data_IF_752468286299
#
_entry.id   IF_752468286299
#
_cell.length_a   1.000
_cell.length_b   1.000
_cell.length_c   1.000
_cell.angle_alpha   90.00
_cell.angle_beta   90.00
_cell.angle_gamma   90.00
#
_symmetry.space_group_name_H-M   'P 1'
#
loop_
_entity.id
_entity.type
_entity.pdbx_description
1 polymer ?
#
# COMPACT_ATOMS: atom_id res chain seq x y z
N UNK A 1 3.20 13.96 -14.29
CA UNK A 1 1.61 13.70 -13.60
C UNK A 1 1.57 12.26 -13.78
N UNK A 2 1.08 11.81 -15.37
CA UNK A 2 0.67 10.88 -15.75
C UNK A 2 1.25 9.93 -14.71
N UNK A 3 2.36 9.50 -15.17
CA UNK A 3 3.38 8.42 -14.50
C UNK A 3 3.08 8.05 -13.25
N UNK A 4 2.58 9.25 -12.28
CA UNK A 4 2.46 9.16 -10.77
C UNK A 4 1.37 8.23 -10.71
N UNK A 5 0.01 8.77 -11.44
CA UNK A 5 -1.64 8.04 -11.55
C UNK A 5 -1.37 6.88 -11.67
N UNK A 6 -0.38 6.23 -12.88
CA UNK A 6 -0.83 5.31 -13.61
C UNK A 6 0.14 4.34 -12.38
N UNK A 7 1.13 4.51 -11.92
CA UNK A 7 1.78 3.68 -10.77
C UNK A 7 0.68 3.52 -9.43
N UNK A 8 0.14 4.73 -9.28
CA UNK A 8 -1.03 4.73 -8.22
C UNK A 8 -2.04 3.63 -8.22
N UNK A 9 -2.60 3.89 -9.51
CA UNK A 9 -3.38 2.97 -10.06
C UNK A 9 -3.23 1.21 -10.05
N UNK A 10 -1.96 1.05 -10.50
CA UNK A 10 -1.70 0.02 -10.85
C UNK A 10 -1.43 -0.82 -9.24
N UNK A 11 -0.87 -0.02 -8.35
CA UNK A 11 -0.70 -0.50 -7.10
C UNK A 11 -1.49 -0.93 -6.80
N UNK A 12 -3.07 -0.31 -6.35
CA UNK A 12 -4.17 -0.26 -5.92
C UNK A 12 -4.74 -1.38 -6.44
N UNK A 13 -5.01 -1.61 -7.75
CA UNK A 13 -5.17 -3.06 -8.32
C UNK A 13 -4.05 -3.98 -7.95
N UNK A 14 -3.34 -4.15 -7.80
CA UNK A 14 -2.45 -5.48 -7.24
C UNK A 14 -2.35 -5.46 -6.42
N UNK A 15 -2.70 -4.53 -5.48
CA UNK A 15 -3.25 -4.72 -3.68
C UNK A 15 -4.95 -5.51 -3.42
N UNK A 16 -5.57 -4.86 -3.95
CA UNK A 16 -6.86 -5.58 -4.48
C UNK A 16 -7.03 -6.65 -4.81
N UNK A 17 -6.19 -7.30 -5.38
CA UNK A 17 -6.24 -8.50 -6.57
C UNK A 17 -5.47 -9.54 -5.41
N UNK A 18 -4.52 -9.24 -5.03
CA UNK A 18 -3.90 -9.75 -3.60
C UNK A 18 -4.35 -10.20 -2.44
N UNK A 19 -5.46 -9.30 -2.09
CA UNK A 19 -5.91 -9.29 -1.15
C UNK A 19 -7.28 -10.02 -1.14
N UNK A 20 -7.90 -9.84 -2.45
CA UNK A 20 -8.83 -11.24 -2.65
C UNK A 20 -9.08 -12.48 -2.57
N UNK A 21 -7.73 -13.12 -3.31
CA UNK A 21 -6.80 -13.62 -3.07
C UNK A 21 -6.90 -14.36 -1.56
N UNK A 22 -6.08 -13.54 -0.85
CA UNK A 22 -6.10 -13.96 1.02
C UNK A 22 -7.26 -14.05 1.36
N UNK A 23 -8.39 -13.33 1.06
CA UNK A 23 -9.76 -13.42 1.25
C UNK A 23 -10.20 -14.65 0.87
N UNK A 24 -9.82 -15.15 -0.37
CA UNK A 24 -10.64 -16.62 -0.71
C UNK A 24 -9.76 -17.84 -0.24
N UNK A 25 -8.48 -17.89 -0.32
CA UNK A 25 -7.51 -18.41 0.29
C UNK A 25 -7.04 -19.08 1.65
N UNK A 26 -6.46 -18.01 2.10
CA UNK A 26 -5.93 -18.09 3.04
C UNK A 26 -6.26 -17.22 4.76
N UNK A 27 -7.31 -17.00 4.22
CA UNK A 27 -8.18 -16.35 5.42
C UNK A 27 -8.77 -17.34 6.72
N UNK A 28 -9.04 -18.23 6.28
CA UNK A 28 -9.71 -19.71 6.70
C UNK A 28 -8.61 -20.38 6.99
N UNK A 29 -7.57 -20.25 6.74
CA UNK A 29 -6.30 -21.30 7.35
C UNK A 29 -5.91 -21.18 8.71
N UNK A 30 -5.16 -22.09 9.14
CA UNK A 30 -4.68 -22.06 11.02
C UNK A 30 -3.25 -22.40 10.86
N UNK A 31 -2.61 -22.20 9.94
CA UNK A 31 -1.38 -21.33 9.73
C UNK A 31 -1.03 -20.13 9.69
N UNK A 32 -1.23 -19.41 10.97
CA UNK A 32 -0.49 -17.77 10.79
C UNK A 32 0.69 -17.66 10.41
N UNK A 33 1.35 -18.20 10.54
CA UNK A 33 2.60 -17.63 9.83
C UNK A 33 2.82 -18.04 8.01
N UNK A 34 2.14 -18.73 7.70
CA UNK A 34 1.61 -18.51 6.69
C UNK A 34 0.61 -17.21 6.04
N UNK A 35 -0.36 -17.37 6.90
CA UNK A 35 -0.86 -16.11 6.38
C UNK A 35 0.00 -14.32 6.72
N UNK A 36 0.17 -14.36 7.54
CA UNK A 36 1.95 -13.62 7.77
C UNK A 36 2.50 -12.99 6.46
N UNK A 37 3.01 -14.40 6.00
CA UNK A 37 3.86 -14.31 4.84
C UNK A 37 3.51 -13.96 3.80
N UNK A 38 2.02 -14.57 3.57
CA UNK A 38 1.40 -14.34 2.27
C UNK A 38 0.67 -12.57 2.26
N UNK A 39 0.34 -12.47 3.28
CA UNK A 39 0.06 -10.49 3.78
C UNK A 39 1.58 -9.77 3.60
N UNK A 40 3.15 -10.05 4.12
CA UNK A 40 3.78 -9.56 3.73
C UNK A 40 4.43 -8.92 2.15
N UNK A 41 4.19 -10.40 1.43
CA UNK A 41 4.26 -10.89 -0.03
C UNK A 41 3.21 -9.76 -0.63
N UNK A 42 1.89 -10.02 -0.17
CA UNK A 42 0.94 -8.63 -0.82
C UNK A 42 1.41 -7.26 -0.85
N UNK A 43 1.68 -6.90 0.32
CA UNK A 43 2.02 -5.58 0.35
C UNK A 43 3.21 -5.34 -0.64
N UNK A 44 4.60 -6.17 -0.46
CA UNK A 44 6.30 -5.95 -0.90
C UNK A 44 5.71 -5.80 -2.53
N UNK A 45 4.91 -7.07 -2.87
CA UNK A 45 4.41 -7.29 -4.69
C UNK A 45 3.97 -6.20 -5.50
N UNK A 46 2.52 -5.34 -4.61
CA UNK A 46 2.27 -4.65 -4.78
C UNK A 46 3.43 -3.19 -5.41
N UNK A 47 4.11 -2.46 -4.67
CA UNK A 47 4.86 -1.91 -4.72
C UNK A 47 5.93 -2.25 -5.24
N UNK A 48 6.27 -3.39 -5.48
CA UNK A 48 7.53 -3.90 -6.91
C UNK A 48 6.80 -3.73 -8.22
N UNK A 49 5.69 -4.53 -8.49
CA UNK A 49 5.38 -4.86 -9.72
C UNK A 49 4.81 -3.82 -10.23
N UNK A 50 4.48 -2.93 -10.17
CA UNK A 50 4.49 -1.83 -10.98
C UNK A 50 5.74 -0.80 -11.37
N UNK A 51 6.84 -1.07 -10.47
CA UNK A 51 8.21 -0.86 -11.39
C UNK A 51 8.67 -1.68 -12.25
N UNK A 52 8.37 -3.13 -12.35
CA UNK A 52 8.58 -3.90 -13.69
C UNK A 52 7.88 -3.50 -14.42
N UNK A 53 8.77 -2.99 -15.45
CA UNK A 53 8.21 -2.29 -16.65
C UNK A 53 9.15 -3.44 -17.81
N UNK A 54 8.21 -4.35 -18.42
CA UNK A 54 8.42 -5.41 -18.95
C UNK A 54 8.22 -4.84 -21.08
N UNK A 55 9.45 -4.61 -21.04
CA UNK A 55 9.25 -4.27 -22.53
C UNK A 55 9.24 -5.67 -24.03
N UNK A 56 7.89 -6.56 -23.44
CA UNK A 56 7.66 -7.59 -24.57
C UNK A 56 7.58 -6.98 -25.97
N UNK A 57 8.55 -7.37 -26.93
CA UNK A 57 8.67 -7.31 -27.99
C UNK A 57 7.72 -7.60 -28.91
N UNK A 58 6.39 -7.70 -28.97
CA UNK A 58 5.38 -8.33 -29.92
C UNK A 58 6.22 -7.84 -31.35
N UNK A 59 6.62 -8.94 -32.09
CA UNK A 59 7.28 -9.31 -33.23
C UNK A 59 5.42 -8.91 -33.96
N UNK A 60 5.86 -7.16 -34.20
CA UNK A 60 4.68 -6.28 -35.33
C UNK A 60 4.68 -7.00 -36.35
N UNK A 61 3.49 -7.81 -36.57
CA UNK A 61 2.48 -8.34 -37.61
C UNK A 61 2.32 -7.18 -38.71
N UNK A 62 2.98 -6.38 -39.41
CA UNK A 62 2.95 -5.34 -39.82
C UNK A 62 1.74 -5.40 -40.82
N UNK A 63 -0.17 -5.44 -40.20
CA UNK A 63 -0.99 -4.95 -40.35
C UNK A 63 -0.78 -3.46 -40.85
N UNK A 64 -0.38 -3.29 -41.97
CA UNK A 64 -0.59 -1.62 -42.58
C UNK A 64 -1.65 -1.22 -42.61
N UNK A 65 -2.59 -1.26 -41.73
CA UNK A 65 -3.52 0.06 -41.93
C UNK A 65 -3.12 1.01 -42.80
N UNK A 66 -3.23 1.60 -43.80
CA UNK A 66 -3.56 2.84 -44.30
C UNK A 66 -4.18 3.15 -43.86
N UNK A 67 -3.88 3.95 -42.55
CA UNK A 67 -5.32 5.21 -42.44
C UNK A 67 -4.75 6.25 -43.23
N UNK A 68 -6.02 6.60 -44.26
CA UNK A 68 -6.22 7.98 -44.97
C UNK A 68 -6.47 8.38 -43.91
N UNK A 69 -5.46 9.91 -43.40
CA UNK A 69 -5.71 10.93 -42.36
C UNK A 69 -6.17 11.78 -43.55
N UNK A 70 -7.17 12.35 -43.64
CA UNK A 70 -8.04 13.41 -44.30
C UNK A 70 -7.26 14.83 -43.54
N UNK A 71 -6.64 15.65 -44.72
CA UNK A 71 -6.53 17.38 -43.54
C UNK A 71 -6.86 17.74 -42.80
N UNK A 72 -6.66 18.08 -41.82
CA UNK A 72 -7.78 18.67 -40.94
C UNK A 72 -7.50 20.38 -40.88
N UNK A 73 -7.82 20.84 -41.48
CA UNK A 73 -7.95 22.31 -41.77
C UNK A 73 -8.07 22.99 -40.53
N UNK A 74 -7.06 23.49 -39.80
CA UNK A 74 -7.07 23.97 -38.52
C UNK A 74 -7.16 25.83 -39.07
N UNK A 75 -8.31 26.07 -38.95
CA UNK A 75 -8.25 28.01 -38.93
C UNK A 75 -7.77 28.31 -37.56
N UNK A 76 -6.22 28.42 -38.11
CA UNK A 76 -6.13 29.42 -36.96
C UNK A 76 -6.23 30.81 -37.06
N UNK A 77 -7.23 31.03 -35.88
CA UNK A 77 -7.75 32.78 -35.67
C UNK A 77 -6.45 32.69 -34.29
N UNK A 78 -5.60 33.61 -34.63
CA UNK A 78 -5.03 34.47 -34.06
C UNK A 78 -5.98 34.85 -32.47
N UNK A 79 -6.31 34.06 -31.61
CA UNK A 79 -6.42 34.59 -30.50
C UNK A 79 -5.63 34.34 -29.23
N UNK A 80 -5.10 35.81 -28.97
CA UNK A 80 -3.94 36.27 -28.12
C UNK A 80 -4.67 35.57 -26.96
N UNK A 81 -4.23 34.34 -27.07
CA UNK A 81 -4.55 33.78 -25.76
C UNK A 81 -3.88 34.38 -24.18
N UNK A 82 -4.44 35.33 -23.64
CA UNK A 82 -4.10 35.78 -22.13
C UNK A 82 -4.12 33.71 -21.42
N UNK A 83 -3.03 33.67 -20.67
CA UNK A 83 -3.29 32.76 -20.49
C UNK A 83 -4.00 32.61 -19.18
N UNK A 84 -5.12 32.58 -19.39
CA UNK A 84 -5.93 32.36 -17.88
C UNK A 84 -5.25 30.96 -17.12
N UNK A 85 -4.68 30.86 -16.08
CA UNK A 85 -4.20 29.69 -15.60
C UNK A 85 -5.58 29.45 -14.89
N UNK A 86 -6.66 28.35 -15.19
CA UNK A 86 -7.40 28.00 -15.01
C UNK A 86 -6.71 26.61 -13.86
N UNK A 87 -6.61 26.51 -12.79
CA UNK A 87 -6.27 25.67 -12.12
C UNK A 87 -6.91 24.11 -12.61
N UNK A 88 -6.84 23.42 -13.25
CA UNK A 88 -6.99 21.92 -13.80
C UNK A 88 -7.24 21.26 -12.51
N UNK A 89 -8.28 20.88 -13.14
CA UNK A 89 -9.14 19.64 -11.88
C UNK A 89 -8.05 18.61 -11.39
N UNK A 90 -7.04 18.48 -11.98
CA UNK A 90 -5.96 16.99 -11.57
C UNK A 90 -5.04 18.06 -10.58
N UNK A 91 -4.73 19.32 -10.47
CA UNK A 91 -4.04 19.92 -9.59
C UNK A 91 -4.91 20.18 -8.48
N UNK A 92 -5.58 20.48 -8.38
CA UNK A 92 -6.54 20.35 -7.32
C UNK A 92 -6.78 18.58 -6.29
N UNK A 93 -7.12 17.81 -7.23
CA UNK A 93 -6.75 16.51 -6.91
C UNK A 93 -5.54 16.14 -6.15
N UNK A 94 -4.38 16.56 -7.02
CA UNK A 94 -2.95 16.52 -6.66
C UNK A 94 -2.93 16.81 -5.05
N UNK A 95 -3.39 18.38 -4.85
CA UNK A 95 -3.18 18.98 -4.16
C UNK A 95 -3.77 18.23 -2.79
N UNK A 96 -4.86 17.83 -2.68
CA UNK A 96 -5.80 17.17 -1.89
C UNK A 96 -5.08 15.94 -1.47
N UNK A 97 -4.87 15.11 -2.24
CA UNK A 97 -4.01 13.84 -2.08
C UNK A 97 -2.83 14.27 -1.11
N UNK A 98 -1.77 15.22 -1.77
CA UNK A 98 -0.86 15.51 -0.93
C UNK A 98 -0.93 15.91 0.42
N UNK A 99 -2.30 16.76 0.38
CA UNK A 99 -2.48 17.44 1.71
C UNK A 99 -3.29 16.31 3.01
N UNK A 100 -4.19 15.21 2.43
CA UNK A 100 -4.23 14.27 3.00
C UNK A 100 -3.17 13.17 3.57
N UNK A 101 -2.21 12.84 2.59
CA UNK A 101 -1.47 11.64 2.69
C UNK A 101 0.30 12.57 3.43
N UNK A 102 0.05 13.78 3.67
CA UNK A 102 0.41 14.72 4.72
C UNK A 102 0.10 14.15 6.26
N UNK A 103 -0.67 14.57 6.36
CA UNK A 103 -1.91 14.61 7.54
C UNK A 103 -1.57 12.98 8.04
N UNK A 104 -1.59 11.55 7.22
CA UNK A 104 -1.48 10.14 7.63
C UNK A 104 0.11 10.46 8.10
N UNK A 105 1.12 11.16 7.42
CA UNK A 105 2.51 11.21 7.74
C UNK A 105 2.95 12.18 9.38
N UNK A 106 2.16 13.03 9.19
CA UNK A 106 2.12 13.55 10.53
C UNK A 106 1.77 12.87 11.85
N UNK A 107 0.36 11.72 11.39
CA UNK A 107 0.15 11.12 12.38
C UNK A 107 0.91 9.74 12.63
N UNK A 108 1.85 9.21 11.49
CA UNK A 108 1.99 8.13 11.93
C UNK A 108 3.76 8.60 12.75
N UNK A 109 4.64 9.51 12.13
CA UNK A 109 5.70 10.65 13.33
C UNK A 109 5.00 10.85 14.63
N UNK A 110 3.83 11.35 14.97
CA UNK A 110 3.69 12.02 15.92
C UNK A 110 3.04 10.44 17.15
N UNK A 111 2.93 9.32 16.63
CA UNK A 111 2.89 7.88 17.43
C UNK A 111 4.16 7.29 17.61
N UNK A 112 5.17 7.45 16.61
CA UNK A 112 6.50 7.38 16.68
C UNK A 112 7.35 7.92 17.94
N UNK A 113 7.00 9.30 17.41
CA UNK A 113 7.95 10.27 18.72
C UNK A 113 7.17 9.71 19.71
N UNK A 114 5.80 9.57 20.60
CA UNK A 114 5.08 9.59 21.11
C UNK A 114 6.11 7.85 22.27
N UNK A 115 6.05 6.65 21.08
CA UNK A 115 7.11 5.71 21.75
C UNK A 115 8.17 5.92 22.34
N UNK A 116 8.91 6.85 21.50
CA UNK A 116 10.66 7.29 21.80
C UNK A 116 10.38 8.06 23.03
N UNK A 117 9.22 9.02 23.23
CA UNK A 117 9.66 9.72 24.35
C UNK A 117 9.32 8.96 25.67
N UNK A 118 8.32 8.36 25.43
CA UNK A 118 8.11 7.05 26.46
C UNK A 118 8.37 6.32 27.33
N UNK A 119 9.64 5.91 25.66
CA UNK A 119 10.34 5.04 26.05
C UNK A 119 11.74 5.42 26.78
N UNK A 120 12.38 6.83 26.78
CA UNK A 120 13.06 7.76 27.36
C UNK A 120 12.79 7.91 28.90
N UNK A 121 11.66 8.12 29.20
CA UNK A 121 10.67 8.60 30.33
C UNK A 121 10.68 7.46 31.48
N UNK A 122 9.92 6.31 30.70
CA UNK A 122 9.20 5.07 31.64
C UNK A 122 10.62 5.08 32.48
N UNK A 123 10.29 4.28 33.62
CA UNK A 123 11.58 3.40 34.70
C UNK A 123 11.39 2.11 33.48
N UNK A 124 12.64 1.58 34.36
CA UNK A 124 13.17 0.32 33.32
C UNK A 124 13.49 -0.62 34.08
N UNK A 125 12.73 -2.07 33.99
CA UNK A 125 12.80 -2.83 34.90
C UNK A 125 12.60 -4.29 34.46
N UNK A 126 13.67 -4.97 35.01
CA UNK A 126 13.61 -6.69 35.13
C UNK A 126 12.62 -7.59 35.17
N UNK A 127 11.87 -8.01 34.76
CA UNK A 127 10.63 -8.81 35.15
C UNK A 127 11.05 -10.42 33.89
N UNK A 128 10.93 -11.50 34.70
CA UNK A 128 11.59 -12.60 34.66
C UNK A 128 12.17 -12.49 33.49
N UNK A 129 13.32 -12.25 33.79
CA UNK A 129 14.64 -12.28 32.41
C UNK A 129 14.30 -11.15 30.93
N UNK A 130 13.17 -10.29 30.95
CA UNK A 130 12.82 -9.84 30.23
C UNK A 130 13.11 -8.18 30.42
N UNK A 131 13.27 -6.79 29.61
CA UNK A 131 13.73 -5.77 30.03
C UNK A 131 12.05 -5.13 30.19
N UNK A 132 11.33 -4.11 30.59
CA UNK A 132 10.04 -3.23 30.97
C UNK A 132 10.30 -1.97 30.74
N UNK A 133 9.52 -1.46 30.13
CA UNK A 133 9.36 0.10 30.57
C UNK A 133 8.05 0.17 31.19
N UNK A 134 7.82 0.59 32.34
CA UNK A 134 6.78 0.62 33.59
C UNK A 134 5.74 2.21 33.09
N UNK A 135 4.85 1.86 32.19
CA UNK A 135 4.17 3.21 32.01
C UNK A 135 3.05 2.71 32.21
N UNK A 136 2.03 4.03 33.02
CA UNK A 136 0.58 4.15 33.20
C UNK A 136 0.20 4.37 31.79
N UNK A 137 0.53 5.27 31.72
CA UNK A 137 -0.28 5.74 30.30
C UNK A 137 -0.38 5.00 29.15
N UNK A 138 0.29 4.09 28.60
CA UNK A 138 0.50 2.97 27.69
C UNK A 138 -0.46 1.54 28.33
N UNK A 139 -1.35 1.43 27.54
CA UNK A 139 -1.65 -0.54 27.77
C UNK A 139 -0.26 -1.57 27.24
N UNK A 140 -0.36 -2.61 27.84
CA UNK A 140 0.59 -3.47 27.71
C UNK A 140 0.84 -3.57 26.36
N UNK A 141 1.79 -3.43 25.58
CA UNK A 141 1.92 -3.52 24.51
C UNK A 141 3.48 -3.52 23.64
N UNK A 142 3.84 -3.57 22.85
CA UNK A 142 5.26 -3.82 22.45
C UNK A 142 5.53 -3.25 20.86
N UNK A 143 7.03 -2.23 20.56
CA UNK A 143 7.53 -1.78 19.70
C UNK A 143 8.40 -2.36 19.71
N UNK A 144 9.03 -3.35 18.23
CA UNK A 144 10.23 -3.52 18.62
C UNK A 144 10.75 -4.10 19.52
N UNK A 145 11.57 -4.04 20.15
CA UNK A 145 12.38 -4.58 21.44
C UNK A 145 11.94 -3.96 22.31
N UNK A 146 11.09 -2.96 22.86
CA UNK A 146 10.33 -2.32 23.58
C UNK A 146 9.15 -2.74 24.09
N UNK A 147 9.20 -3.49 25.49
CA UNK A 147 8.09 -3.96 26.05
C UNK A 147 7.27 -2.99 27.55
N UNK A 148 5.93 -2.15 26.95
CA UNK A 148 5.45 -1.23 27.91
C UNK A 148 4.43 -2.03 28.44
N UNK A 149 4.26 -2.29 30.37
CA UNK A 149 3.49 -2.53 30.90
C UNK A 149 3.04 -1.80 32.13
N UNK A 150 2.12 -2.38 32.72
CA UNK A 150 1.54 -1.22 34.08
C UNK A 150 0.85 -2.40 34.94
N UNK A 151 2.57 -2.36 35.76
CA UNK A 151 1.82 -3.95 36.59
C UNK A 151 1.04 -3.59 37.76
N UNK A 152 0.29 -2.36 37.91
CA UNK A 152 -0.76 -1.96 38.57
C UNK A 152 -1.64 -2.71 38.55
N UNK A 153 -2.21 -2.80 36.61
CA UNK A 153 -3.36 -2.92 36.35
C UNK A 153 -3.47 -4.84 36.46
N UNK A 154 -2.58 -5.82 36.79
CA UNK A 154 -2.67 -7.12 36.84
C UNK A 154 -2.30 -7.43 37.62
N UNK A 155 -2.63 -8.86 38.20
CA UNK A 155 -2.30 -9.61 38.97
C UNK A 155 -1.02 -10.66 38.81
N UNK A 156 -0.66 -10.89 39.59
CA UNK A 156 0.92 -12.22 39.25
C UNK A 156 0.77 -12.99 38.03
N UNK A 157 -0.16 -13.08 38.05
CA UNK A 157 -0.73 -14.87 36.61
C UNK A 157 -0.76 -13.77 35.82
N UNK A 158 -2.21 -13.00 35.84
CA UNK A 158 -2.04 -11.93 34.45
C UNK A 158 -0.76 -11.53 33.77
N UNK A 159 0.32 -10.82 34.83
CA UNK A 159 0.87 -10.44 34.71
C UNK A 159 2.25 -11.43 33.78
N UNK A 160 2.45 -12.02 33.92
CA UNK A 160 3.44 -13.19 33.03
C UNK A 160 2.75 -13.84 32.02
N UNK A 161 1.15 -13.69 31.80
CA UNK A 161 0.90 -14.50 30.60
C UNK A 161 0.88 -12.62 29.69
N UNK A 162 0.76 -11.81 30.09
CA UNK A 162 1.17 -10.57 28.90
C UNK A 162 1.92 -10.40 29.32
N UNK A 163 2.84 -10.38 30.00
CA UNK A 163 4.62 -10.28 29.44
C UNK A 163 4.93 -11.37 28.12
N UNK A 164 4.77 -12.50 28.58
CA UNK A 164 4.91 -13.70 27.24
C UNK A 164 4.23 -13.50 26.04
N UNK A 165 2.86 -12.96 25.89
CA UNK A 165 1.79 -12.55 24.78
C UNK A 165 3.10 -11.20 24.01
N UNK A 166 3.46 -10.26 24.90
CA UNK A 166 4.16 -9.00 24.32
C UNK A 166 5.50 -9.23 23.67
N UNK A 167 6.39 -10.60 25.00
CA UNK A 167 7.51 -10.90 23.98
C UNK A 167 7.92 -11.31 22.97
N UNK A 168 6.28 -11.97 22.95
CA UNK A 168 6.09 -13.40 21.33
C UNK A 168 5.99 -11.45 20.45
N UNK A 169 5.20 -10.52 20.44
CA UNK A 169 5.13 -9.62 19.62
C UNK A 169 6.54 -8.90 19.07
N UNK A 170 7.38 -9.00 20.02
CA UNK A 170 8.68 -7.79 20.13
C UNK A 170 9.51 -9.26 18.97
N UNK A 171 9.69 -10.16 19.97
CA UNK A 171 10.68 -11.79 19.14
C UNK A 171 9.92 -11.85 17.33
N UNK A 172 8.48 -11.40 17.21
CA UNK A 172 8.32 -11.71 15.85
C UNK A 172 8.37 -10.75 15.31
N UNK A 173 9.06 -9.45 15.73
CA UNK A 173 9.04 -8.47 15.01
C UNK A 173 7.69 -8.03 14.36
N UNK A 174 6.56 -8.05 14.94
CA UNK A 174 5.30 -7.76 14.39
C UNK A 174 5.02 -6.23 14.15
N UNK A 175 5.91 -5.48 15.10
CA UNK A 175 6.53 -4.09 14.64
C UNK A 175 6.37 -3.48 13.49
N UNK A 176 7.60 -4.16 12.73
CA UNK A 176 7.60 -3.80 11.39
C UNK A 176 6.68 -4.15 10.27
N UNK A 177 5.89 -4.93 10.18
CA UNK A 177 4.70 -5.42 9.86
C UNK A 177 3.58 -4.48 9.46
N UNK A 178 3.22 -4.01 10.91
CA UNK A 178 2.61 -2.44 11.53
C UNK A 178 3.27 -1.66 10.14
N UNK A 179 4.35 -1.06 10.66
CA UNK A 179 5.04 -0.18 9.93
C UNK A 179 4.73 0.10 8.55
N UNK A 180 5.26 -1.09 7.76
CA UNK A 180 4.59 -1.13 6.49
C UNK A 180 3.65 -1.26 6.42
N UNK A 181 2.80 -1.27 6.76
CA UNK A 181 1.05 -1.57 6.29
C UNK A 181 0.46 -0.39 6.86
N UNK A 182 1.65 0.95 7.50
CA UNK A 182 1.15 2.33 7.92
C UNK A 182 1.33 3.56 6.47
N UNK A 183 2.47 2.92 6.43
CA UNK A 183 3.47 3.10 5.02
C UNK A 183 2.16 2.84 3.54
N UNK A 184 2.00 1.95 3.53
CA UNK A 184 1.05 1.81 2.42
C UNK A 184 -0.14 2.66 2.93
N UNK A 185 -1.24 2.53 4.15
CA UNK A 185 -2.05 3.34 4.18
C UNK A 185 -1.73 4.83 4.18
N UNK A 186 0.06 5.74 4.25
CA UNK A 186 -0.26 6.61 3.90
C UNK A 186 -0.75 6.95 2.45
N UNK A 187 0.27 6.21 1.41
CA UNK A 187 0.21 5.96 -0.09
C UNK A 187 -1.21 5.89 -0.28
N UNK A 188 -2.07 5.02 0.54
CA UNK A 188 -3.39 4.32 -0.61
C UNK A 188 -4.36 4.57 0.28
N UNK A 189 -4.23 5.89 1.16
CA UNK A 189 -5.27 5.96 1.92
C UNK A 189 -6.52 5.88 1.59
N UNK A 190 -7.07 6.34 0.94
CA UNK A 190 -8.44 6.05 -0.66
C UNK A 190 -8.92 5.05 -0.67
N UNK A 191 -7.98 4.12 -0.33
CA UNK A 191 -8.71 2.20 -0.91
C UNK A 191 -8.66 1.73 0.23
N UNK A 192 -10.06 1.41 0.21
CA UNK A 192 -11.07 0.52 2.04
C UNK A 192 -9.76 -0.64 2.08
N UNK A 193 -9.19 -1.13 0.84
CA UNK A 193 -8.35 -2.53 0.74
C UNK A 193 -7.25 -1.92 1.78
N UNK A 194 -6.80 -1.29 1.31
CA UNK A 194 -5.71 -1.54 2.47
C UNK A 194 -6.08 -1.26 3.93
N UNK A 195 -7.00 -0.36 3.97
CA UNK A 195 -7.78 -0.51 5.10
C UNK A 195 -7.90 -1.87 6.08
N UNK A 196 -8.85 -2.38 5.21
CA UNK A 196 -8.96 -4.35 5.73
C UNK A 196 -7.58 -4.92 5.38
N UNK A 197 -6.41 -4.82 4.85
CA UNK A 197 -5.53 -5.64 4.94
C UNK A 197 -4.49 -4.97 6.66
N UNK A 198 -4.43 -3.79 6.38
CA UNK A 198 -4.01 -3.52 7.80
C UNK A 198 -4.75 -4.32 8.83
N UNK A 199 -5.90 -4.18 8.88
CA UNK A 199 -6.46 -4.81 10.43
C UNK A 199 -6.47 -6.23 10.07
N UNK A 200 -6.24 -6.97 8.83
CA UNK A 200 -5.70 -8.54 9.12
C UNK A 200 -4.86 -8.51 9.23
N UNK A 201 -3.99 -8.14 8.67
CA UNK A 201 -2.13 -8.14 9.62
C UNK A 201 -2.67 -8.16 10.95
N UNK A 202 -3.15 -6.66 11.74
CA UNK A 202 -3.13 -6.80 12.91
C UNK A 202 -3.65 -8.23 13.59
N UNK A 203 -5.03 -8.53 13.22
CA UNK A 203 -5.80 -9.55 13.92
C UNK A 203 -4.64 -11.14 13.80
N UNK A 204 -4.07 -11.51 12.68
CA UNK A 204 -3.08 -12.66 12.97
C UNK A 204 -1.94 -12.05 13.80
N UNK A 205 -1.51 -11.11 13.48
CA UNK A 205 -0.50 -10.75 14.53
C UNK A 205 -0.97 -11.33 16.07
N UNK A 206 -2.08 -10.92 16.36
CA UNK A 206 -2.83 -11.54 17.66
C UNK A 206 -3.06 -12.79 17.71
N UNK A 207 -3.37 -13.51 16.69
CA UNK A 207 -3.32 -14.93 16.70
C UNK A 207 -2.04 -15.48 16.78
N UNK A 208 -0.92 -15.56 16.10
CA UNK A 208 0.14 -15.55 15.71
C UNK A 208 0.61 -15.45 17.45
N UNK A 209 0.45 -14.40 18.22
CA UNK A 209 1.02 -14.79 19.79
C UNK A 209 0.24 -15.30 20.62
N UNK A 210 -0.75 -15.46 20.47
CA UNK A 210 -1.43 -16.38 21.30
C UNK A 210 -1.61 -17.56 21.19
N UNK A 211 -1.12 -18.08 20.29
CA UNK A 211 -0.97 -19.26 19.73
C UNK A 211 0.82 -20.16 20.17
N UNK A 212 1.95 -19.02 20.37
CA UNK A 212 2.77 -19.05 20.69
C UNK A 212 2.71 -19.15 22.67
N UNK A 213 1.65 -18.31 22.83
CA UNK A 213 1.72 -18.52 24.73
C UNK A 213 1.25 -19.81 24.63
N UNK A 214 -0.11 -20.31 24.05
CA UNK A 214 -0.44 -21.62 24.42
C UNK A 214 0.46 -23.05 24.19
N UNK A 215 1.35 -22.95 23.03
CA UNK A 215 2.35 -23.57 22.35
C UNK A 215 3.44 -23.66 23.60
N UNK A 216 4.15 -22.63 24.35
CA UNK A 216 4.85 -22.24 25.36
C UNK A 216 4.59 -23.22 26.84
N UNK A 217 3.42 -23.93 26.88
CA UNK A 217 2.88 -24.64 27.77
C UNK A 217 2.03 -24.00 28.55
N UNK A 218 1.28 -22.28 28.70
CA UNK A 218 0.39 -21.63 29.72
C UNK A 218 -0.83 -22.57 28.95
N UNK A 219 -1.52 -22.89 30.47
CA UNK A 219 -2.96 -23.26 30.64
C UNK A 219 -4.03 -22.37 29.90
N UNK A 220 -4.65 -23.20 28.97
CA UNK A 220 -5.55 -22.24 28.31
C UNK A 220 -6.56 -21.46 28.71
N UNK A 221 -7.43 -21.92 30.09
CA UNK A 221 -8.33 -21.36 30.40
C UNK A 221 -7.58 -20.09 31.12
N UNK A 222 -6.51 -20.24 31.70
CA UNK A 222 -5.93 -19.56 32.74
C UNK A 222 -5.61 -18.08 31.37
N UNK A 223 -5.17 -18.56 30.72
CA UNK A 223 -4.82 -17.47 29.30
C UNK A 223 -5.99 -16.76 28.95
N UNK A 224 -6.93 -17.32 28.46
CA UNK A 224 -8.24 -16.80 28.46
C UNK A 224 -8.88 -15.57 29.26
N UNK A 225 -8.78 -16.12 30.63
CA UNK A 225 -9.13 -15.47 31.61
C UNK A 225 -8.34 -14.06 31.55
N UNK A 226 -6.91 -13.92 31.37
CA UNK A 226 -6.04 -12.99 31.55
C UNK A 226 -6.26 -11.71 30.26
N UNK A 227 -6.73 -12.43 29.11
CA UNK A 227 -7.53 -11.75 28.06
C UNK A 227 -8.59 -10.85 28.16
N UNK A 228 -9.42 -12.18 29.22
CA UNK A 228 -11.11 -11.16 29.26
C UNK A 228 -10.47 -10.54 30.80
N UNK A 229 -9.67 -10.39 31.56
CA UNK A 229 -9.41 -9.15 32.86
C UNK A 229 -8.89 -8.06 31.85
N UNK A 230 -8.07 -7.81 31.09
CA UNK A 230 -7.06 -6.59 30.27
C UNK A 230 -8.85 -6.20 29.58
N UNK A 231 -9.30 -6.96 29.00
CA UNK A 231 -10.49 -6.28 28.51
C UNK A 231 -11.64 -5.46 29.63
N UNK A 232 -11.97 -6.08 30.69
CA UNK A 232 -12.55 -5.69 31.60
C UNK A 232 -11.88 -4.47 32.25
N UNK A 233 -10.45 -4.43 32.63
CA UNK A 233 -9.84 -3.04 33.09
C UNK A 233 -9.80 -2.49 32.36
N UNK A 234 -10.10 -2.53 31.37
CA UNK A 234 -9.78 -1.14 30.08
C UNK A 234 -11.17 -0.75 29.21
N UNK A 235 -11.61 1.02 30.29
CA UNK A 235 -13.07 0.82 30.67
C UNK A 235 -14.00 1.49 28.89
N UNK A 236 -13.07 1.18 27.75
CA UNK A 236 -13.78 1.32 26.51
C UNK A 236 -14.32 0.04 25.85
N UNK A 237 -15.41 0.53 26.56
CA UNK A 237 -16.78 -0.55 25.66
C UNK A 237 -17.35 0.04 24.39
N UNK A 238 -16.14 -0.65 23.38
CA UNK A 238 -16.76 -0.53 22.00
C UNK A 238 -17.17 -1.75 21.52
N UNK A 239 -18.29 -2.13 20.45
CA UNK A 239 -18.37 -3.07 20.31
C UNK A 239 -17.21 -3.69 19.35
N UNK A 240 -16.33 -3.17 18.76
CA UNK A 240 -15.70 -3.62 17.90
C UNK A 240 -14.55 -4.46 18.35
N UNK A 241 -14.02 -3.74 20.00
CA UNK A 241 -13.32 -4.97 20.65
C UNK A 241 -14.03 -5.56 21.59
N UNK A 242 -15.47 -6.01 21.44
CA UNK A 242 -15.19 -7.27 21.95
C UNK A 242 -15.42 -8.27 20.58
N UNK A 243 -16.26 -7.73 19.70
CA UNK A 243 -15.44 -8.46 18.64
C UNK A 243 -14.30 -9.30 18.24
N UNK A 244 -13.06 -8.27 18.38
CA UNK A 244 -11.60 -9.37 18.44
C UNK A 244 -11.67 -9.68 19.62
N UNK A 245 -12.32 -9.63 20.15
CA UNK A 245 -11.90 -10.64 21.77
C UNK A 245 -12.25 -12.12 21.59
N UNK A 246 -13.75 -12.03 21.43
CA UNK A 246 -14.49 -13.11 20.84
C UNK A 246 -13.89 -13.86 19.99
N UNK A 247 -13.34 -13.13 19.01
CA UNK A 247 -12.26 -13.89 17.64
C UNK A 247 -11.09 -14.47 18.51
N UNK A 248 -10.80 -13.81 19.15
CA UNK A 248 -9.14 -14.98 19.78
C UNK A 248 -9.14 -15.68 20.79
N UNK A 249 -10.46 -15.85 21.69
CA UNK A 249 -11.06 -17.17 22.33
C UNK A 249 -11.74 -18.06 21.74
N UNK A 250 -12.08 -17.63 20.16
CA UNK A 250 -12.79 -18.49 19.38
C UNK A 250 -11.62 -19.50 18.48
N UNK A 251 -10.47 -18.51 18.49
CA UNK A 251 -9.40 -19.01 17.48
C UNK A 251 -8.70 -19.89 18.59
N UNK A 252 -7.98 -19.81 20.30
CA UNK A 252 -7.92 -20.34 21.00
C UNK A 252 -8.43 -21.50 21.56
N UNK A 253 -9.79 -21.60 21.77
CA UNK A 253 -10.79 -23.07 21.94
C UNK A 253 -10.36 -23.86 20.61
N UNK A 254 -10.26 -23.74 19.04
CA UNK A 254 -9.93 -24.45 17.65
C UNK A 254 -8.50 -25.08 17.68
N UNK A 255 -8.94 -26.52 17.89
CA UNK A 255 -7.85 -27.34 17.79
C UNK A 255 -7.61 -27.12 16.50
N UNK A 256 -6.53 -26.34 16.43
CA UNK A 256 -6.25 -26.39 14.77
C UNK A 256 -5.24 -27.82 14.49
N UNK A 257 -5.29 -28.56 13.59
CA UNK A 257 -4.96 -29.29 12.71
C UNK A 257 -3.66 -28.29 11.66
N UNK A 258 -2.48 -28.51 12.38
CA UNK A 258 -1.44 -27.49 11.44
C UNK A 258 -1.89 -27.48 10.07
N UNK A 259 -1.99 -26.29 9.57
CA UNK A 259 -2.66 -26.02 8.27
C UNK A 259 -1.47 -26.81 7.26
N UNK A 260 -1.95 -27.11 6.29
CA UNK A 260 -0.76 -27.52 4.93
C UNK A 260 -0.42 -26.12 4.40
N UNK A 261 1.08 -26.43 4.32
CA UNK A 261 2.00 -25.07 3.94
C UNK A 261 2.09 -24.72 2.35
N UNK A 262 1.37 -26.03 1.67
CA UNK A 262 1.12 -26.08 -0.15
C UNK A 262 0.38 -25.08 -0.41
N UNK A 263 -0.27 -24.33 0.56
CA UNK A 263 -1.38 -23.12 -0.22
C UNK A 263 -0.12 -22.44 -0.13
N UNK A 264 1.02 -22.07 0.69
CA UNK A 264 1.63 -20.91 -0.03
C UNK A 264 2.33 -20.63 -1.57
N UNK A 265 2.55 -22.54 -1.73
CA UNK A 265 2.78 -22.15 -3.33
C UNK A 265 1.63 -21.44 -4.63
N UNK A 266 0.38 -21.42 -4.03
CA UNK A 266 -0.46 -20.60 -4.51
C UNK A 266 -0.49 -19.56 -5.23
N UNK A 267 0.87 -18.68 -3.96
CA UNK A 267 1.45 -17.37 -4.22
C UNK A 267 1.96 -17.10 -5.30
N UNK A 268 2.51 -18.35 -6.25
CA UNK A 268 3.20 -18.13 -7.47
C UNK A 268 2.49 -17.98 -8.77
N UNK A 269 1.20 -18.78 -9.37
CA UNK A 269 0.72 -18.11 -9.87
C UNK A 269 -0.17 -17.37 -10.48
N UNK A 270 -0.17 -16.60 -8.98
CA UNK A 270 -1.49 -15.56 -8.79
C UNK A 270 -0.49 -14.25 -9.08
N UNK A 271 1.14 -13.91 -8.19
CA UNK A 271 1.71 -13.48 -9.17
C UNK A 271 1.97 -12.94 -10.25
N UNK A 272 2.61 -14.35 -10.87
CA UNK A 272 2.98 -14.38 -12.18
C UNK A 272 1.79 -13.59 -13.38
N UNK A 273 0.45 -14.07 -12.91
CA UNK A 273 -0.49 -14.05 -13.85
C UNK A 273 -0.72 -12.07 -13.73
N UNK A 274 -0.92 -11.84 -12.87
CA UNK A 274 -0.52 -10.06 -11.97
C UNK A 274 0.50 -9.54 -13.22
N UNK A 275 1.99 -9.90 -13.08
CA UNK A 275 2.71 -9.18 -13.63
C UNK A 275 2.20 -9.27 -15.21
N UNK A 276 2.21 -10.13 -15.93
CA UNK A 276 1.46 -10.58 -17.38
C UNK A 276 0.06 -9.71 -17.43
N UNK A 277 -0.29 -9.83 -16.92
CA UNK A 277 -1.96 -8.82 -16.70
C UNK A 277 -1.16 -7.51 -17.07
N UNK A 278 -0.36 -6.72 -16.25
CA UNK A 278 0.16 -5.37 -15.98
C UNK A 278 1.43 -5.05 -17.12
N UNK A 279 2.07 -6.33 -17.71
CA UNK A 279 2.88 -5.97 -18.87
C UNK A 279 1.45 -5.77 -20.23
N UNK A 280 0.86 -6.60 -20.40
CA UNK A 280 0.57 -6.31 -21.61
C UNK A 280 -0.31 -5.55 -21.42
N UNK A 281 -0.84 -4.47 -20.34
CA UNK A 281 -2.31 -2.97 -20.51
C UNK A 281 -0.95 -2.17 -20.67
N UNK A 282 0.53 -2.47 -20.50
CA UNK A 282 0.87 -1.31 -20.53
C UNK A 282 1.78 -0.84 -22.21
N UNK A 283 1.36 -2.02 -23.16
CA UNK A 283 1.77 -1.76 -24.48
C UNK A 283 1.26 -1.09 -25.44
N UNK A 284 -0.21 -0.78 -25.30
CA UNK A 284 -1.45 -0.09 -25.78
C UNK A 284 -1.27 1.58 -25.42
N UNK A 285 -1.08 1.72 -24.22
CA UNK A 285 -0.83 2.92 -23.70
C UNK A 285 0.32 3.34 -24.50
N UNK A 286 2.01 2.66 -24.67
CA UNK A 286 2.72 3.47 -24.91
C UNK A 286 2.52 3.32 -26.73
N UNK A 287 2.08 2.38 -27.78
CA UNK A 287 1.69 2.68 -28.51
C UNK A 287 1.09 3.76 -29.45
N UNK A 288 -0.11 4.33 -28.39
CA UNK A 288 -0.76 5.58 -28.28
C UNK A 288 0.26 6.58 -27.76
N UNK A 289 1.14 6.28 -27.44
CA UNK A 289 2.03 7.87 -27.16
C UNK A 289 3.31 8.13 -28.25
N UNK A 290 3.35 7.00 -28.61
CA UNK A 290 4.36 6.78 -29.82
C UNK A 290 3.67 7.20 -31.05
N UNK A 291 2.20 6.69 -31.59
CA UNK A 291 1.55 7.49 -32.47
C UNK A 291 1.07 8.81 -32.59
N UNK A 292 0.63 9.65 -31.03
CA UNK A 292 0.74 10.77 -31.21
C UNK A 292 1.82 11.69 -30.99
N UNK A 293 3.24 11.36 -30.77
CA UNK A 293 4.30 11.95 -31.21
C UNK A 293 4.99 11.99 -32.17
N UNK A 294 4.60 10.91 -32.82
CA UNK A 294 4.96 10.73 -34.46
C UNK A 294 3.86 11.60 -35.25
N UNK A 295 2.79 11.41 -34.81
CA UNK A 295 1.42 12.72 -35.64
C UNK A 295 2.24 13.94 -35.34
N UNK A 296 2.71 14.46 -34.06
CA UNK A 296 3.20 15.87 -34.17
C UNK A 296 4.87 16.41 -34.66
N UNK A 297 5.23 15.30 -34.80
CA UNK A 297 6.69 15.47 -35.21
C UNK A 297 6.39 15.26 -36.41
N UNK A 298 5.09 14.96 -37.51
CA UNK A 298 5.40 15.12 -38.73
C UNK A 298 4.35 16.68 -38.93
N UNK A 299 3.61 16.69 -37.94
CA UNK A 299 3.12 17.92 -38.39
C UNK A 299 4.15 19.50 -37.86
N UNK A 300 4.96 19.28 -37.27
CA UNK A 300 6.04 20.34 -37.03
C UNK A 300 6.84 20.02 -38.32
N UNK A 301 7.35 19.31 -39.10
CA UNK A 301 8.24 19.05 -40.07
C UNK A 301 7.32 19.68 -41.35
N UNK A 302 6.08 19.50 -41.44
CA UNK A 302 5.58 19.86 -42.84
C UNK A 302 5.25 21.30 -42.66
N UNK A 303 4.92 21.77 -41.26
CA UNK A 303 4.80 23.60 -41.21
C UNK A 303 6.57 24.26 -41.35
N UNK A 304 7.55 23.68 -41.17
CA UNK A 304 8.74 24.28 -41.17
C UNK A 304 8.75 24.62 -42.75
N UNK A 305 8.43 23.19 -43.84
CA UNK A 305 8.62 23.23 -45.21
C UNK A 305 7.53 24.09 -45.82
N UNK A 306 6.34 24.29 -45.28
CA UNK A 306 5.51 25.36 -45.74
C UNK A 306 5.97 27.19 -45.34
N UNK A 307 7.02 27.16 -44.71
CA UNK A 307 7.39 28.27 -44.64
C UNK A 307 8.57 29.16 -45.11
N UNK A 308 9.30 27.59 -45.81
CA UNK A 308 10.62 27.85 -46.70
C UNK A 308 9.95 28.59 -48.41
N UNK A 309 8.49 27.38 -48.70
CA UNK A 309 8.29 28.26 -50.12
C UNK A 309 7.70 29.60 -49.72
N UNK A 310 7.09 30.19 -48.97
CA UNK A 310 6.51 31.12 -49.04
C UNK A 310 7.52 32.52 -49.35
N UNK A 311 8.60 32.11 -48.84
CA UNK A 311 9.58 33.08 -48.87
C UNK A 311 10.57 33.39 -50.28
N UNK A 312 10.32 32.17 -51.00
CA UNK A 312 10.97 31.95 -52.30
C UNK A 312 10.35 33.10 -53.58
N UNK A 313 9.37 33.13 -53.46
CA UNK A 313 8.69 34.13 -54.10
C UNK A 313 8.45 35.38 -53.56
N UNK A 314 9.22 36.21 -54.51
CA UNK A 314 9.06 37.92 -53.89
C UNK A 314 8.28 37.87 -55.69
N UNK A 315 7.17 39.06 -54.91
CA UNK A 315 5.92 39.72 -55.95
C UNK A 315 6.83 40.64 -56.93
N UNK A 316 7.44 40.18 -58.09
CA UNK A 316 7.80 41.56 -58.97
C UNK A 316 6.97 42.36 -59.35
N UNK A 317 7.33 43.91 -58.85
CA UNK A 317 6.37 44.71 -59.26
C UNK A 317 6.48 45.15 -60.99
N UNK A 318 5.44 44.99 -61.55
CA UNK A 318 4.96 45.70 -62.91
C UNK A 318 5.83 47.32 -63.05
N UNK A 319 6.40 47.37 -62.85
CA UNK A 319 7.10 49.08 -63.29
C UNK A 319 8.02 49.80 -63.30
N UNK A 320 9.23 48.67 -63.77
CA UNK A 320 10.77 49.51 -64.01
C UNK A 320 11.23 48.86 -64.94
N UNK A 321 10.82 49.19 -66.33
CA UNK A 321 10.62 49.56 -67.70
C UNK A 321 9.78 50.76 -68.28
N UNK A 322 10.71 51.70 -67.91
CA UNK A 322 10.62 52.95 -68.80
C UNK A 322 10.90 54.57 -67.62
N UNK A 323 12.36 54.53 -67.54
CA UNK A 323 12.91 55.78 -67.33
C UNK A 323 14.55 55.69 -67.79
#
# INVERSE_FOLDING_TARGET
MTEMITYLTELNIAITIFFGAYLLIFRKDSNFATRRVYLLFAMVASFVIPLLRFNIATPAGTLNTTLITLPEVILQGSATSTAQHTTSLTEILLVCYIAVSTFFVGKLLAGLTRIVIQSATSEKKWLNGVRVHISKELHASSFFSLIFIDPAQSNNEDLNHILEHETFHARLGHSLDRLMAEVLLVISWFNPVVWMLRKAIVVNHEYQADNRVIEHGTDQVSYQLTILNQYIGSASISNQFSNQIKNRINMINKNYKKGSSWKGLMLFPVSIALVFFMACGNEEAMNNQNAEEASNEHVQKQTEEEIFYVVEQMPQWPGEEDL
#
